data_IF_623424214754
#
_entry.id   IF_623424214754
#
_cell.length_a   1.000
_cell.length_b   1.000
_cell.length_c   1.000
_cell.angle_alpha   90.00
_cell.angle_beta   90.00
_cell.angle_gamma   90.00
#
_symmetry.space_group_name_H-M   'P 1'
#
loop_
_entity.id
_entity.type
_entity.pdbx_description
1 polymer ?
#
# COMPACT_ATOMS: atom_id res chain seq x y z
N UNK A 1 27.41 -6.88 58.07
CA UNK A 1 26.50 -5.31 57.56
C UNK A 1 26.08 -6.13 56.11
N UNK A 2 24.35 -5.91 55.84
CA UNK A 2 24.34 -6.82 54.91
C UNK A 2 23.32 -6.00 53.84
N UNK A 3 24.15 -5.19 52.91
CA UNK A 3 23.20 -4.53 51.99
C UNK A 3 23.17 -5.14 50.68
N UNK A 4 21.69 -5.79 50.31
CA UNK A 4 21.46 -6.34 49.37
C UNK A 4 20.72 -5.09 48.67
N UNK A 5 21.58 -4.36 47.67
CA UNK A 5 21.36 -4.00 46.26
C UNK A 5 20.05 -4.64 45.38
N UNK A 6 18.60 -4.04 45.49
CA UNK A 6 17.95 -4.84 44.62
C UNK A 6 18.19 -4.00 43.40
N UNK A 7 18.48 -4.32 41.78
CA UNK A 7 18.73 -4.10 40.85
C UNK A 7 17.19 -4.26 40.36
N UNK A 8 16.34 -3.25 40.41
CA UNK A 8 14.97 -3.21 39.58
C UNK A 8 15.35 -3.13 37.91
N UNK A 9 15.28 -4.36 37.26
CA UNK A 9 15.00 -4.14 36.11
C UNK A 9 13.84 -3.05 35.64
N UNK A 10 13.75 -2.13 34.85
CA UNK A 10 12.56 -1.78 34.25
C UNK A 10 12.18 -2.51 32.85
N UNK A 11 11.38 -3.44 32.95
CA UNK A 11 10.91 -3.92 31.59
C UNK A 11 10.42 -2.89 30.98
N UNK A 12 11.19 -2.09 29.83
CA UNK A 12 10.33 -1.29 29.38
C UNK A 12 9.47 -2.28 28.24
N UNK A 13 7.88 -2.56 28.43
CA UNK A 13 7.43 -3.05 26.94
C UNK A 13 7.13 -2.21 26.08
N UNK A 14 8.27 -2.30 24.64
CA UNK A 14 7.97 -1.49 23.77
C UNK A 14 6.77 -2.04 22.94
N UNK A 15 5.76 -1.64 23.14
CA UNK A 15 4.66 -1.42 22.58
C UNK A 15 4.61 -0.95 20.78
N UNK A 16 5.27 -1.62 20.45
CA UNK A 16 5.22 -1.65 18.54
C UNK A 16 3.99 -1.23 18.34
N UNK A 17 3.45 -0.25 17.75
CA UNK A 17 2.71 0.43 17.39
C UNK A 17 2.69 -0.48 15.67
N UNK A 18 1.48 -1.26 15.32
CA UNK A 18 1.60 -2.36 14.43
C UNK A 18 1.11 -0.79 13.08
N UNK A 19 2.33 -0.95 12.24
CA UNK A 19 2.42 0.14 11.21
C UNK A 19 1.78 -0.12 10.42
N UNK A 20 1.02 0.97 9.53
CA UNK A 20 0.08 0.88 8.69
C UNK A 20 0.63 0.01 7.33
N UNK A 21 0.10 -1.05 6.95
CA UNK A 21 1.26 -1.49 5.34
C UNK A 21 -0.06 -1.24 4.50
N UNK A 22 -0.16 -0.83 3.09
CA UNK A 22 -0.24 -1.16 2.05
C UNK A 22 -0.54 -2.84 1.47
N UNK A 23 -1.54 -2.91 1.14
CA UNK A 23 -1.48 -4.14 0.50
C UNK A 23 -2.07 -4.65 -0.87
N UNK A 24 -1.35 -4.56 -2.18
CA UNK A 24 -2.41 -4.70 -3.55
C UNK A 24 -2.77 -6.21 -3.88
N UNK A 25 -4.09 -6.48 -3.82
CA UNK A 25 -4.66 -8.09 -4.52
C UNK A 25 -4.86 -7.64 -5.53
N UNK A 26 -4.75 -7.03 -6.10
CA UNK A 26 -5.26 -6.93 -7.87
C UNK A 26 -4.24 -5.52 -8.62
N UNK A 27 -4.09 -6.06 -9.87
CA UNK A 27 -2.59 -4.85 -10.46
C UNK A 27 -3.48 -5.70 -11.71
N UNK A 28 -4.11 -5.49 -13.19
CA UNK A 28 -4.41 -6.16 -14.08
C UNK A 28 -4.71 -5.47 -14.59
N UNK A 29 -4.59 -5.54 -16.35
CA UNK A 29 -5.05 -4.99 -17.44
C UNK A 29 -6.37 -4.85 -17.39
N UNK A 30 -7.62 -4.14 -17.61
CA UNK A 30 -9.01 -4.50 -18.21
C UNK A 30 -8.90 -4.92 -19.63
N UNK A 31 -8.36 -4.70 -20.28
CA UNK A 31 -8.66 -4.89 -22.00
C UNK A 31 -7.12 -5.77 -21.93
N UNK A 32 -7.20 -7.14 -22.07
CA UNK A 32 -5.70 -8.00 -22.15
C UNK A 32 -5.67 -8.45 -23.91
N UNK A 33 -6.72 -7.94 -24.90
CA UNK A 33 -6.94 -8.26 -26.03
C UNK A 33 -5.99 -7.29 -26.88
N UNK A 34 -5.63 -5.79 -26.31
CA UNK A 34 -5.61 -4.97 -26.78
C UNK A 34 -4.05 -4.30 -25.89
N UNK A 35 -2.86 -4.61 -26.38
CA UNK A 35 -1.95 -4.25 -25.83
C UNK A 35 -1.70 -2.47 -25.83
N UNK A 36 -2.27 -1.80 -26.85
CA UNK A 36 -2.23 -0.74 -26.62
C UNK A 36 -3.28 0.06 -26.28
N UNK A 37 -4.56 -0.58 -25.57
CA UNK A 37 -4.95 -0.22 -24.25
C UNK A 37 -4.22 -0.33 -22.73
N UNK A 38 -3.83 1.08 -22.52
CA UNK A 38 -3.46 1.22 -21.28
C UNK A 38 -4.32 1.06 -20.11
N UNK A 39 -5.52 1.03 -19.91
CA UNK A 39 -6.41 0.84 -19.02
C UNK A 39 -6.27 -0.66 -17.88
N UNK A 40 -5.79 -0.25 -16.91
CA UNK A 40 -5.27 -1.24 -15.62
C UNK A 40 -6.52 -0.64 -14.86
N UNK A 41 -6.48 -1.54 -13.74
CA UNK A 41 -7.17 -1.59 -12.55
C UNK A 41 -5.90 -2.42 -11.21
N UNK A 42 -6.04 -1.20 -10.35
CA UNK A 42 -5.03 -1.48 -9.14
C UNK A 42 -6.35 -1.31 -8.27
N UNK A 43 -6.25 -2.71 -7.04
CA UNK A 43 -7.41 -2.94 -5.70
C UNK A 43 -6.54 -3.69 -5.19
N UNK A 44 -6.75 -2.98 -3.67
CA UNK A 44 -6.32 -3.62 -2.74
C UNK A 44 -6.50 -3.43 -0.76
N UNK A 45 -5.69 -3.48 0.12
CA UNK A 45 -6.51 -3.16 1.14
C UNK A 45 -5.28 -2.73 2.01
N UNK A 46 -5.25 -1.26 3.26
CA UNK A 46 -4.81 -1.37 4.19
C UNK A 46 -4.90 -2.38 5.34
N UNK A 47 -3.28 -2.61 5.93
CA UNK A 47 -3.81 -3.66 6.92
C UNK A 47 -3.05 -2.33 8.26
N UNK A 48 -3.08 -2.97 9.88
CA UNK A 48 -3.05 -2.13 10.13
C UNK A 48 -4.41 -1.30 11.04
N UNK A 49 -3.34 -0.15 11.70
CA UNK A 49 -4.07 1.02 12.40
C UNK A 49 -4.57 2.12 11.02
N UNK A 50 -5.75 2.44 10.68
CA UNK A 50 -5.99 3.46 9.99
C UNK A 50 -6.98 4.08 10.44
N UNK A 51 -7.74 4.99 10.07
CA UNK A 51 -8.74 6.05 10.59
C UNK A 51 -10.18 5.82 9.08
N UNK A 52 -9.80 5.18 7.99
CA UNK A 52 -11.21 5.01 7.39
C UNK A 52 -11.42 6.35 6.29
N UNK A 53 -10.44 7.11 6.01
CA UNK A 53 -10.15 8.17 5.05
C UNK A 53 -9.16 8.71 4.39
N UNK A 54 -8.15 7.75 4.26
CA UNK A 54 -6.80 8.26 4.31
C UNK A 54 -6.70 8.19 2.92
N UNK A 55 -5.89 9.02 2.18
CA UNK A 55 -5.65 9.42 0.59
C UNK A 55 -4.38 8.50 0.11
N UNK A 56 -4.61 7.93 -0.38
CA UNK A 56 -3.48 7.14 -1.61
C UNK A 56 -2.99 7.85 -2.30
N UNK A 57 -2.12 8.40 -2.83
CA UNK A 57 -1.78 8.63 -3.77
C UNK A 57 -0.80 7.39 -4.99
N UNK A 58 -1.29 7.66 -6.23
CA UNK A 58 -0.95 6.18 -6.71
C UNK A 58 -0.38 6.47 -8.06
N UNK A 59 0.87 5.63 -8.11
CA UNK A 59 1.77 6.47 -9.49
C UNK A 59 1.64 5.17 -10.05
N UNK A 60 1.73 5.40 -11.54
CA UNK A 60 1.87 4.24 -12.47
C UNK A 60 3.26 4.88 -13.61
N UNK A 61 4.21 3.94 -13.37
CA UNK A 61 5.47 4.17 -14.59
C UNK A 61 6.20 4.95 -14.42
N UNK A 62 6.25 5.04 -13.15
CA UNK A 62 7.15 6.39 -12.38
C UNK A 62 8.33 5.92 -12.98
N UNK A 63 8.91 7.82 -13.65
CA UNK A 63 9.71 7.83 -14.28
C UNK A 63 9.99 8.06 -15.42
N UNK A 64 9.13 7.10 -16.37
CA UNK A 64 8.70 7.03 -17.68
C UNK A 64 7.30 6.39 -17.96
N UNK A 65 6.56 7.57 -18.87
CA UNK A 65 4.99 7.62 -18.96
C UNK A 65 4.43 7.71 -17.76
N UNK A 66 4.91 8.58 -16.65
CA UNK A 66 4.60 8.06 -15.84
C UNK A 66 3.12 8.82 -15.44
N UNK A 67 1.90 8.57 -14.66
CA UNK A 67 0.86 8.72 -14.01
C UNK A 67 0.86 8.42 -13.14
N UNK A 68 -0.15 9.97 -12.48
CA UNK A 68 -0.14 10.28 -10.74
C UNK A 68 -1.90 10.35 -10.81
N UNK A 69 -2.30 9.47 -9.87
CA UNK A 69 -3.89 9.11 -9.07
C UNK A 69 -3.86 9.54 -7.94
N UNK A 70 -5.17 9.73 -7.24
CA UNK A 70 -5.52 9.84 -6.21
C UNK A 70 -7.00 9.29 -5.94
N UNK A 71 -6.68 8.58 -4.60
CA UNK A 71 -7.96 7.91 -4.27
C UNK A 71 -8.06 8.07 -2.88
N UNK A 72 -9.08 7.51 -2.56
CA UNK A 72 -9.51 7.05 -0.96
C UNK A 72 -9.37 5.91 -0.55
N UNK A 73 -8.98 5.48 0.56
CA UNK A 73 -9.87 4.12 1.40
C UNK A 73 -11.41 4.30 1.66
N UNK A 74 -12.03 3.40 1.50
CA UNK A 74 -13.10 2.81 2.14
C UNK A 74 -13.24 3.02 3.85
N UNK A 75 -14.70 3.05 4.34
CA UNK A 75 -14.20 2.92 6.30
C UNK A 75 -13.76 1.41 6.65
N UNK A 76 -13.73 0.80 5.33
CA UNK A 76 -12.72 -0.98 5.72
C UNK A 76 -11.63 -1.19 5.51
N UNK A 77 -10.93 0.15 4.82
CA UNK A 77 -9.44 0.42 4.51
C UNK A 77 -9.47 -0.38 3.51
N UNK A 78 -10.38 -0.74 2.32
CA UNK A 78 -9.76 -0.94 1.45
C UNK A 78 -10.36 -0.21 -0.20
N UNK A 79 -9.83 -0.56 -1.24
CA UNK A 79 -9.59 0.69 -2.34
C UNK A 79 -9.50 -0.53 -3.95
N UNK A 80 -10.31 0.65 -4.77
CA UNK A 80 -9.98 -0.02 -6.35
C UNK A 80 -9.50 1.35 -7.35
N UNK A 81 -9.08 1.51 -7.95
CA UNK A 81 -8.60 2.49 -8.91
C UNK A 81 -8.10 2.16 -10.45
N UNK A 82 -9.57 2.86 -11.29
CA UNK A 82 -8.36 2.69 -12.45
C UNK A 82 -7.79 3.32 -12.81
N UNK A 83 -6.97 3.40 -13.53
CA UNK A 83 -5.34 3.60 -14.44
C UNK A 83 -4.83 3.77 -15.15
N UNK A 84 -4.03 4.27 -16.36
CA UNK A 84 -3.64 4.37 -17.34
C UNK A 84 -2.47 3.92 -17.46
N UNK A 85 -1.66 2.70 -17.57
CA UNK A 85 -0.44 2.26 -17.77
C UNK A 85 0.27 1.75 -19.01
N UNK A 86 1.47 1.57 -19.61
CA UNK A 86 1.76 1.85 -20.53
C UNK A 86 3.35 0.46 -20.04
N UNK A 87 3.74 0.35 -18.69
CA UNK A 87 5.02 -0.56 -18.36
C UNK A 87 4.27 -1.62 -17.57
N UNK A 88 3.23 -1.47 -16.71
CA UNK A 88 2.96 -2.38 -16.04
C UNK A 88 3.33 -2.09 -14.54
N UNK A 89 3.61 -0.96 -14.13
CA UNK A 89 4.41 -1.09 -13.07
C UNK A 89 3.37 0.13 -12.07
N UNK A 90 3.51 0.07 -10.77
CA UNK A 90 2.19 0.64 -9.82
C UNK A 90 3.52 0.66 -8.84
N UNK A 91 3.02 1.64 -7.92
CA UNK A 91 3.60 2.41 -6.72
C UNK A 91 2.42 2.98 -5.82
N UNK A 92 1.80 2.55 -4.72
CA UNK A 92 0.60 2.99 -3.72
C UNK A 92 1.13 3.60 -2.43
N UNK A 93 1.03 4.82 -2.04
CA UNK A 93 1.28 5.62 -1.02
C UNK A 93 0.50 5.85 -0.42
N UNK A 94 -0.22 5.55 0.78
CA UNK A 94 -0.65 6.14 1.93
C UNK A 94 -0.40 7.54 2.60
N UNK A 95 -0.82 8.58 2.33
CA UNK A 95 -0.31 9.90 2.55
C UNK A 95 -0.36 10.31 4.03
N UNK A 96 0.36 11.12 5.03
CA UNK A 96 0.49 11.27 6.11
C UNK A 96 1.41 10.00 6.50
N UNK A 97 1.23 8.60 6.41
CA UNK A 97 2.37 7.83 7.15
C UNK A 97 3.08 7.67 5.91
N UNK A 98 3.19 7.79 4.53
CA UNK A 98 4.11 7.26 3.75
C UNK A 98 4.58 5.51 3.95
N UNK A 99 3.54 4.38 4.18
CA UNK A 99 3.28 3.05 4.14
C UNK A 99 2.85 3.12 2.68
N UNK A 100 3.43 2.16 2.01
CA UNK A 100 3.74 2.13 0.55
C UNK A 100 4.14 0.74 0.48
N UNK A 101 3.52 0.39 -0.94
CA UNK A 101 3.79 -0.68 -1.83
C UNK A 101 3.90 -0.87 -3.33
N UNK A 102 5.07 -1.75 -3.92
CA UNK A 102 5.02 -1.23 -5.37
C UNK A 102 5.09 -2.63 -6.05
N UNK A 103 4.35 -2.68 -7.30
CA UNK A 103 4.24 -4.11 -8.17
C UNK A 103 4.85 -3.24 -8.90
N UNK A 104 6.28 -4.06 -9.70
CA UNK A 104 6.75 -3.63 -11.12
C UNK A 104 6.43 -4.82 -12.70
N UNK A 105 5.05 -5.43 -12.43
CA UNK A 105 4.25 -6.08 -13.38
C UNK A 105 3.38 -6.87 -12.21
N UNK A 106 2.32 -6.88 -13.64
CA UNK A 106 0.78 -7.74 -13.22
C UNK A 106 0.77 -8.75 -12.19
N UNK A 107 0.09 -8.80 -11.65
CA UNK A 107 -0.40 -10.11 -11.05
C UNK A 107 -0.87 -10.93 -11.54
N UNK A 108 -0.85 -12.70 -11.17
CA UNK A 108 -1.82 -13.24 -11.76
C UNK A 108 -3.21 -12.86 -11.54
N UNK A 109 -3.71 -13.82 -12.40
CA UNK A 109 -5.48 -13.62 -12.06
C UNK A 109 -5.87 -14.58 -11.58
N UNK A 110 -6.51 -14.66 -10.53
CA UNK A 110 -7.10 -15.98 -9.84
C UNK A 110 -8.32 -15.83 -10.70
N UNK A 111 -8.46 -16.96 -11.42
CA UNK A 111 -9.51 -17.54 -11.73
C UNK A 111 -10.49 -18.00 -11.28
#
# INVERSE_FOLDING_TARGET
MKTLSILSVFFISSQALAATEVVVTAWQRLNTDSIRDGAAEVCGYLKGEFTGNEKLNVTVDKGRNQGEYATFVTDKGRFCLVVNTYLGRVEVVVSGTGASTSQDKFLPTKK
#
